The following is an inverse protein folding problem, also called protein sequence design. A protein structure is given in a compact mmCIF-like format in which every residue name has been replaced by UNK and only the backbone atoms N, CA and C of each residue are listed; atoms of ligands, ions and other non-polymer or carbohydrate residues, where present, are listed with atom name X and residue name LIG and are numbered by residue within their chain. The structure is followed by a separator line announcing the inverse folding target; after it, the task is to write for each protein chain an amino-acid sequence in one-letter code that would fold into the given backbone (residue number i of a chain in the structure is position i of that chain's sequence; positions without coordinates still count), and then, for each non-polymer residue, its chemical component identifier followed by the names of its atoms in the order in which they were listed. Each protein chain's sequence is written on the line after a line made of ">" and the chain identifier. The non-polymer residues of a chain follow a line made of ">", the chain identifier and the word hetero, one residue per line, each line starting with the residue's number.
data_IF_992429550718
#
_entry.id   IF_992429550718
#
_cell.length_a   1.000
_cell.length_b   1.000
_cell.length_c   1.000
_cell.angle_alpha   90.00
_cell.angle_beta   90.00
_cell.angle_gamma   90.00
#
_symmetry.space_group_name_H-M   'P 1'
#
loop_
_entity.id
_entity.type
_entity.pdbx_description
1 polymer ?
#
# COMPACT_ATOMS: atom_id res chain seq x y z
N UNK A 1 -23.07 12.49 -16.21
CA UNK A 1 -21.90 11.37 -15.21
C UNK A 1 -20.93 11.30 -16.50
N UNK A 2 -19.60 12.38 -15.67
CA UNK A 2 -18.09 12.32 -16.17
C UNK A 2 -18.02 10.98 -15.69
N UNK A 3 -17.55 10.32 -16.78
CA UNK A 3 -17.10 8.97 -16.20
C UNK A 3 -15.49 9.19 -15.50
N UNK A 4 -15.52 8.74 -14.21
CA UNK A 4 -14.57 8.72 -13.22
C UNK A 4 -13.38 8.06 -13.52
N UNK A 5 -13.91 6.98 -14.59
CA UNK A 5 -12.45 6.34 -14.82
C UNK A 5 -11.53 7.06 -16.21
N UNK A 6 -12.01 7.79 -16.70
CA UNK A 6 -11.73 8.83 -18.15
C UNK A 6 -10.36 9.72 -17.23
N UNK A 7 -11.05 10.34 -16.47
CA UNK A 7 -10.59 11.16 -15.54
C UNK A 7 -8.98 10.88 -14.87
N UNK A 8 -9.67 9.91 -14.09
CA UNK A 8 -8.31 9.10 -13.26
C UNK A 8 -7.03 8.73 -14.09
N UNK A 9 -7.32 8.16 -15.18
CA UNK A 9 -6.65 7.37 -15.87
C UNK A 9 -5.74 8.55 -16.83
N UNK A 10 -6.48 9.55 -17.31
CA UNK A 10 -5.93 10.92 -17.91
C UNK A 10 -4.86 11.20 -16.58
N UNK A 11 -5.03 11.37 -15.31
CA UNK A 11 -4.59 11.92 -14.73
C UNK A 11 -3.15 11.27 -14.29
N UNK A 12 -3.51 9.94 -14.07
CA UNK A 12 -2.30 8.92 -14.03
C UNK A 12 -1.48 8.83 -14.97
N UNK A 13 -1.56 9.00 -15.87
CA UNK A 13 -0.66 9.07 -17.28
C UNK A 13 0.72 9.38 -17.42
N UNK A 14 1.72 8.60 -17.67
CA UNK A 14 3.09 9.98 -17.48
C UNK A 14 3.85 9.44 -15.64
N UNK A 15 2.68 9.34 -14.74
CA UNK A 15 2.87 9.31 -13.24
C UNK A 15 3.97 7.61 -13.30
N UNK A 16 4.81 7.79 -11.94
CA UNK A 16 4.88 6.56 -11.15
C UNK A 16 3.69 5.67 -10.93
N UNK A 17 2.42 6.18 -10.59
CA UNK A 17 1.39 5.27 -10.82
C UNK A 17 0.38 5.03 -11.74
N UNK A 18 0.80 5.34 -12.50
CA UNK A 18 -0.25 4.98 -13.98
C UNK A 18 -0.90 3.28 -14.02
N UNK A 19 -0.32 2.41 -13.46
CA UNK A 19 -0.10 1.47 -13.41
C UNK A 19 -1.40 0.80 -12.49
N UNK A 20 -1.86 1.89 -11.54
CA UNK A 20 -2.72 2.09 -10.64
C UNK A 20 -4.06 2.37 -10.80
N UNK A 21 -3.68 3.51 -12.34
CA UNK A 21 -5.23 3.57 -13.07
C UNK A 21 -5.64 1.81 -13.70
N UNK A 22 -4.94 1.23 -14.05
CA UNK A 22 -4.95 0.08 -14.62
C UNK A 22 -5.50 -1.36 -13.84
N UNK A 23 -4.80 -1.38 -12.81
CA UNK A 23 -5.39 -1.80 -11.46
C UNK A 23 -6.95 -1.49 -10.53
N UNK A 24 -7.19 -0.29 -11.16
CA UNK A 24 -8.84 0.26 -10.69
C UNK A 24 -9.66 -0.65 -10.63
N UNK A 25 -10.05 -2.07 -11.38
CA UNK A 25 -10.83 -3.20 -11.46
C UNK A 25 -10.84 -3.72 -10.05
N UNK A 26 -9.50 -3.95 -9.59
CA UNK A 26 -9.05 -4.60 -8.41
C UNK A 26 -9.35 -4.16 -6.93
N UNK A 27 -9.35 -2.89 -7.47
CA UNK A 27 -10.09 -1.63 -5.91
C UNK A 27 -11.60 -1.65 -6.00
N UNK A 28 -12.05 -1.55 -6.96
CA UNK A 28 -13.32 -1.13 -7.42
C UNK A 28 -14.74 -1.77 -6.70
N UNK A 29 -14.27 -3.24 -6.53
CA UNK A 29 -15.00 -3.72 -4.98
C UNK A 29 -15.33 -4.27 -3.97
N UNK A 30 -14.31 -3.63 -3.48
CA UNK A 30 -13.65 -3.94 -2.15
C UNK A 30 -13.67 -2.76 -1.37
N UNK A 31 -14.21 -3.01 0.35
CA UNK A 31 -14.58 -1.71 0.94
C UNK A 31 -13.83 -0.80 0.98
N UNK A 32 -13.95 0.48 1.21
CA UNK A 32 -13.11 1.86 0.88
C UNK A 32 -12.15 1.97 1.60
N UNK A 33 -11.78 1.15 3.52
CA UNK A 33 -10.68 1.09 3.98
C UNK A 33 -9.77 -0.17 3.21
N UNK A 34 -10.12 -1.37 2.90
CA UNK A 34 -9.14 -2.27 1.97
C UNK A 34 -8.37 -2.11 0.38
N UNK A 35 -9.55 -1.14 0.05
CA UNK A 35 -9.10 -0.15 -1.31
C UNK A 35 -7.95 0.74 -1.20
N UNK A 36 -8.44 1.92 0.21
CA UNK A 36 -7.19 2.32 0.39
C UNK A 36 -6.08 2.22 1.20
N UNK A 37 -6.05 1.37 1.61
CA UNK A 37 -5.02 0.53 2.02
C UNK A 37 -4.27 -0.14 0.89
N UNK A 38 -4.84 -0.76 0.65
CA UNK A 38 -4.01 -1.69 -0.90
C UNK A 38 -3.25 -0.57 -1.71
N UNK A 39 -4.16 0.56 -2.18
CA UNK A 39 -3.62 1.75 -2.84
C UNK A 39 -2.31 2.09 -2.04
N UNK A 40 -2.22 2.24 -0.92
CA UNK A 40 -1.01 3.52 -0.12
C UNK A 40 -0.02 2.16 -0.29
N UNK A 41 -0.10 0.70 -0.55
CA UNK A 41 0.75 0.12 -0.42
C UNK A 41 1.54 -0.62 -1.18
N UNK A 42 0.47 -0.21 -2.92
CA UNK A 42 0.88 -0.90 -3.75
C UNK A 42 1.34 0.74 -4.70
N UNK A 43 1.67 1.95 -3.96
CA UNK A 43 1.94 3.50 -4.02
C UNK A 43 3.28 3.28 -3.29
N UNK A 44 3.54 2.77 -2.54
CA UNK A 44 4.64 2.23 -1.78
C UNK A 44 4.57 4.04 -0.74
N UNK A 45 3.12 4.45 -0.47
CA UNK A 45 2.71 5.41 0.11
C UNK A 45 3.35 5.44 1.81
N UNK A 46 2.54 4.10 1.64
CA UNK A 46 2.63 3.48 3.56
C UNK A 46 4.23 3.69 4.01
N UNK A 47 4.70 3.65 3.35
CA UNK A 47 6.49 3.81 3.79
C UNK A 47 7.00 3.20 4.38
N UNK A 48 6.76 1.10 3.76
CA UNK A 48 7.25 0.48 4.39
C UNK A 48 9.01 0.48 4.67
N UNK A 49 9.35 0.14 6.27
CA UNK A 49 11.00 0.80 6.66
C UNK A 49 11.98 0.23 5.35
N UNK A 50 11.88 -0.96 4.36
CA UNK A 50 12.12 -1.25 2.99
C UNK A 50 12.68 -0.17 2.50
N UNK A 51 11.45 0.46 2.10
CA UNK A 51 11.23 1.53 1.25
C UNK A 51 11.68 3.16 1.47
N UNK A 52 11.98 3.28 2.79
CA UNK A 52 12.63 4.32 3.53
C UNK A 52 14.26 4.21 3.52
N UNK A 53 14.24 3.22 3.77
CA UNK A 53 16.00 2.74 3.54
C UNK A 53 16.57 2.77 2.19
N UNK A 54 16.00 2.31 1.14
CA UNK A 54 16.28 2.52 0.15
C UNK A 54 16.23 4.22 -0.47
N UNK A 55 15.54 4.66 0.20
CA UNK A 55 15.35 6.47 -0.08
C UNK A 55 16.68 7.07 1.00
N UNK A 56 17.44 6.22 1.57
CA UNK A 56 18.36 6.92 2.46
C UNK A 56 17.60 7.32 3.60
N UNK A 57 16.51 7.64 3.87
CA UNK A 57 16.19 8.34 5.10
C UNK A 57 16.40 6.97 6.84
N UNK A 58 16.30 5.44 6.37
CA UNK A 58 16.40 4.96 7.46
C UNK A 58 17.93 4.42 7.23
N UNK A 59 18.26 3.75 8.46
CA UNK A 59 20.03 3.29 8.06
C UNK A 59 19.76 1.73 8.07
N UNK A 60 18.55 1.09 8.46
CA UNK A 60 18.21 -0.54 8.02
C UNK A 60 16.90 -0.51 7.80
N UNK A 61 16.22 -1.95 7.23
CA UNK A 61 14.76 -1.94 6.92
C UNK A 61 14.37 -2.99 7.47
N UNK A 62 14.46 -3.35 8.96
CA UNK A 62 13.66 -4.19 9.71
C UNK A 62 12.33 -3.86 9.90
N UNK A 63 11.77 -4.50 10.14
CA UNK A 63 9.61 -3.95 10.90
C UNK A 63 10.26 -3.30 11.79
N UNK A 64 9.26 -2.33 11.77
CA UNK A 64 9.32 -1.09 13.07
C UNK A 64 8.32 -1.38 14.00
N UNK A 65 7.97 -2.38 14.04
CA UNK A 65 6.80 -3.06 15.10
C UNK A 65 7.49 -4.41 15.23
N UNK A 66 7.49 -5.57 15.00
CA UNK A 66 7.90 -6.64 15.43
C UNK A 66 9.24 -6.71 15.89
N UNK A 67 10.45 -6.11 14.30
CA UNK A 67 11.69 -5.69 14.73
C UNK A 67 12.32 -7.00 13.95
N UNK A 68 11.95 -8.02 13.53
CA UNK A 68 12.07 -9.32 13.30
C UNK A 68 12.79 -9.81 11.52
N UNK A 69 11.90 -9.36 10.85
CA UNK A 69 12.56 -9.01 9.38
C UNK A 69 12.25 -7.80 8.54
N UNK A 70 12.37 -7.94 7.29
CA UNK A 70 12.09 -7.26 6.28
C UNK A 70 10.85 -5.72 6.36
N UNK A 71 10.71 -5.10 6.41
CA UNK A 71 9.24 -4.53 6.52
C UNK A 71 8.61 -4.16 5.29
N UNK A 72 8.62 -5.16 4.67
CA UNK A 72 7.74 -4.95 3.10
C UNK A 72 6.13 -5.66 3.04
N UNK A 73 5.27 -5.61 2.31
CA UNK A 73 4.15 -5.92 2.33
C UNK A 73 3.85 -7.16 3.04
N UNK A 74 4.89 -8.19 2.03
CA UNK A 74 4.65 -9.86 2.25
C UNK A 74 4.69 -10.07 4.27
N UNK A 75 5.80 -9.39 4.72
CA UNK A 75 5.93 -9.29 5.81
C UNK A 75 4.99 -8.85 6.61
N UNK A 76 4.28 -7.92 6.68
CA UNK A 76 2.92 -6.90 7.22
C UNK A 76 2.05 -7.72 7.28
N UNK A 77 1.66 -8.89 6.19
CA UNK A 77 0.40 -9.81 6.48
C UNK A 77 0.56 -10.43 7.15
N UNK A 78 2.29 -11.30 7.73
CA UNK A 78 2.29 -11.89 9.05
C UNK A 78 2.72 -11.38 10.18
N UNK A 79 3.42 -10.41 10.31
CA UNK A 79 3.87 -9.70 11.50
C UNK A 79 3.34 -9.64 12.52
N UNK A 80 4.15 -10.53 13.95
CA UNK A 80 3.34 -11.21 14.92
C UNK A 80 3.19 -9.41 15.57
N UNK A 81 3.49 -8.97 15.64
CA UNK A 81 3.39 -7.50 16.05
C UNK A 81 2.28 -6.67 15.96
N UNK A 82 1.31 -7.28 14.68
CA UNK A 82 0.20 -6.70 14.02
C UNK A 82 -1.26 -7.40 14.65
N UNK A 83 -2.11 -7.11 15.15
CA UNK A 83 -3.06 -7.82 15.70
C UNK A 83 -3.74 -8.64 14.22
N UNK A 84 -3.77 -9.75 14.32
CA UNK A 84 -4.45 -10.67 12.99
C UNK A 84 -5.97 -10.20 12.74
N UNK A 85 -6.51 -9.53 14.00
CA UNK A 85 -8.22 -9.35 14.16
C UNK A 85 -8.19 -8.01 13.70
N UNK A 86 -7.24 -7.31 14.39
CA UNK A 86 -7.62 -6.02 13.45
C UNK A 86 -7.17 -5.45 12.09
N UNK A 87 -6.06 -6.38 11.59
CA UNK A 87 -5.68 -6.71 9.84
C UNK A 87 -7.14 -7.30 9.27
N UNK A 88 -7.75 -8.40 9.27
CA UNK A 88 -8.96 -8.48 9.37
C UNK A 88 -10.17 -7.51 9.14
N UNK A 89 -10.14 -6.63 10.33
CA UNK A 89 -11.07 -5.77 9.96
C UNK A 89 -10.77 -4.69 8.84
N UNK A 90 -9.16 -4.12 8.51
CA UNK A 90 -9.19 -3.02 7.64
C UNK A 90 -9.10 -2.14 8.72
N UNK A 91 -9.15 -2.10 10.26
CA UNK A 91 -8.79 -1.09 11.13
C UNK A 91 -7.79 -0.72 11.30
N UNK A 92 -6.50 -0.87 10.41
CA UNK A 92 -5.23 -0.01 10.22
C UNK A 92 -5.18 0.72 9.24
#
# INVERSE_FOLDING_TARGET
>A
MLNCNMYLSNKARDKSWENIANDRKEFSYRPREEAVANFRLKTRHDCPAEYIKRIGILTNSLCLICKTDIMNREHLLVCPGLDPILQLKGDV
#
